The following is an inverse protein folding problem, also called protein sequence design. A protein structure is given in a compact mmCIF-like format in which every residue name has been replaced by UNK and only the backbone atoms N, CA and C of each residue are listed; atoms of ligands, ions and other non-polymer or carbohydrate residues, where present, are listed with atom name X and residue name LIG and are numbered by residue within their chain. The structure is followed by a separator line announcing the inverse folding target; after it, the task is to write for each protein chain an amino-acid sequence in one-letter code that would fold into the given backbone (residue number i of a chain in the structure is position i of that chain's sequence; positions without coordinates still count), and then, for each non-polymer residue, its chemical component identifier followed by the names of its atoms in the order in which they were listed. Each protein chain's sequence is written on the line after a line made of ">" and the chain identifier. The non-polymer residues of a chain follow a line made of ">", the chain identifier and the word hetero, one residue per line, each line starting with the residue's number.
data_IF_768349375215
#
_entry.id   IF_768349375215
#
_cell.length_a   1.000
_cell.length_b   1.000
_cell.length_c   1.000
_cell.angle_alpha   90.00
_cell.angle_beta   90.00
_cell.angle_gamma   90.00
#
_symmetry.space_group_name_H-M   'P 1'
#
loop_
_entity.id
_entity.type
_entity.pdbx_description
1 polymer ?
#
# COMPACT_ATOMS: atom_id res chain seq x y z
N UNK A 1 -27.58 40.38 -22.43
CA UNK A 1 -28.04 38.86 -22.66
C UNK A 1 -26.41 37.93 -22.39
N UNK A 2 -26.03 37.65 -21.19
CA UNK A 2 -24.67 36.86 -21.03
C UNK A 2 -25.16 35.24 -20.83
N UNK A 3 -24.67 34.55 -21.80
CA UNK A 3 -25.00 33.15 -21.82
C UNK A 3 -23.84 32.76 -21.14
N UNK A 4 -23.79 32.65 -19.47
CA UNK A 4 -22.48 31.99 -19.13
C UNK A 4 -22.60 30.30 -19.61
N UNK A 5 -21.84 29.90 -20.34
CA UNK A 5 -21.66 28.84 -20.79
C UNK A 5 -21.47 28.00 -19.96
N UNK A 6 -22.77 27.30 -19.47
CA UNK A 6 -22.10 26.16 -18.09
C UNK A 6 -21.71 24.83 -18.73
N UNK A 7 -20.60 24.94 -18.59
CA UNK A 7 -19.08 24.17 -18.69
C UNK A 7 -19.62 22.69 -18.49
N UNK A 8 -20.18 21.48 -18.88
CA UNK A 8 -20.71 20.52 -18.78
C UNK A 8 -19.44 19.70 -17.62
N UNK A 9 -19.75 19.09 -16.86
CA UNK A 9 -19.30 18.19 -15.95
C UNK A 9 -18.51 16.71 -16.54
N UNK A 10 -17.43 16.86 -16.58
CA UNK A 10 -17.23 15.67 -17.75
C UNK A 10 -17.55 14.46 -16.87
N UNK A 11 -18.35 13.45 -17.71
CA UNK A 11 -19.34 11.95 -17.07
C UNK A 11 -17.70 11.14 -16.98
N UNK A 12 -17.41 11.14 -15.75
CA UNK A 12 -16.54 9.95 -15.88
C UNK A 12 -16.45 8.43 -16.11
N UNK A 13 -15.91 8.04 -16.31
CA UNK A 13 -15.55 6.52 -16.87
C UNK A 13 -14.43 5.34 -15.74
N UNK A 14 -15.17 4.29 -15.29
CA UNK A 14 -14.06 3.61 -14.11
C UNK A 14 -13.76 2.48 -15.23
N UNK A 15 -12.54 2.58 -14.61
CA UNK A 15 -11.40 1.67 -15.05
C UNK A 15 -10.62 0.76 -13.93
N UNK A 16 -10.31 -0.57 -14.26
CA UNK A 16 -9.71 -1.59 -13.24
C UNK A 16 -8.24 -1.54 -14.04
N UNK A 17 -7.69 -2.06 -12.82
CA UNK A 17 -6.33 -2.57 -12.55
C UNK A 17 -5.91 -3.20 -11.68
N UNK A 18 -4.56 -4.35 -12.30
CA UNK A 18 -4.11 -5.00 -11.24
C UNK A 18 -2.46 -3.98 -10.70
N UNK A 19 -2.90 -4.39 -9.56
CA UNK A 19 -1.26 -3.41 -8.40
C UNK A 19 -0.70 -4.43 -8.32
N UNK A 20 0.98 -4.59 -8.41
CA UNK A 20 1.60 -5.63 -7.46
C UNK A 20 2.00 -3.86 -6.06
N UNK A 21 1.95 -4.11 -4.97
CA UNK A 21 2.54 -3.49 -3.95
C UNK A 21 3.11 -3.96 -3.18
N UNK A 22 4.70 -3.34 -2.86
CA UNK A 22 5.61 -3.86 -1.98
C UNK A 22 5.75 -2.99 -1.01
N UNK A 23 5.21 -3.49 0.22
CA UNK A 23 5.78 -2.46 1.37
C UNK A 23 6.68 -2.94 2.49
N UNK A 24 7.17 -1.46 3.35
CA UNK A 24 8.32 -1.86 4.54
C UNK A 24 7.40 -2.58 5.18
N UNK A 25 7.42 -3.48 6.24
CA UNK A 25 6.22 -3.24 7.88
C UNK A 25 7.35 -3.47 8.71
N UNK A 26 6.87 -2.96 9.85
CA UNK A 26 7.04 -2.97 10.81
C UNK A 26 6.85 -4.55 11.85
N UNK A 27 8.15 -5.35 11.81
CA UNK A 27 7.67 -6.51 12.49
C UNK A 27 7.87 -6.71 14.26
N UNK A 28 7.32 -6.99 15.19
CA UNK A 28 7.58 -7.17 16.71
C UNK A 28 7.63 -8.26 17.27
N UNK A 29 8.63 -8.69 17.92
CA UNK A 29 8.64 -10.07 18.85
C UNK A 29 8.90 -9.28 20.22
N UNK A 30 8.87 -10.31 21.05
CA UNK A 30 8.86 -10.10 22.77
C UNK A 30 9.93 -11.32 23.00
N UNK A 31 10.94 -10.52 23.32
CA UNK A 31 12.10 -11.06 23.95
C UNK A 31 13.06 -11.19 24.96
N UNK A 32 13.59 -11.74 25.97
CA UNK A 32 14.67 -11.21 26.99
C UNK A 32 15.53 -10.89 26.79
N UNK A 33 16.20 -10.73 25.21
CA UNK A 33 17.30 -9.86 24.74
C UNK A 33 17.65 -9.87 23.39
N UNK A 34 18.25 -8.81 23.03
CA UNK A 34 18.43 -8.82 21.51
C UNK A 34 18.64 -9.33 20.94
N UNK A 35 19.74 -10.45 21.38
CA UNK A 35 20.30 -11.76 20.75
C UNK A 35 18.95 -12.69 20.70
N UNK A 36 18.03 -12.70 21.39
CA UNK A 36 16.93 -14.16 21.51
C UNK A 36 15.89 -13.24 20.29
N UNK A 37 15.39 -11.93 20.66
CA UNK A 37 14.79 -10.71 19.19
C UNK A 37 15.15 -11.51 17.92
N UNK A 38 16.70 -11.64 17.48
CA UNK A 38 16.86 -11.64 16.32
C UNK A 38 16.78 -13.00 16.21
N UNK A 39 17.13 -14.30 16.70
CA UNK A 39 16.54 -15.63 16.10
C UNK A 39 15.25 -15.66 16.04
N UNK A 40 14.45 -14.94 17.00
CA UNK A 40 13.27 -15.21 16.56
C UNK A 40 12.79 -14.52 15.21
N UNK A 41 12.88 -13.49 15.05
CA UNK A 41 12.89 -12.37 14.07
C UNK A 41 13.50 -13.66 12.50
N UNK A 42 14.21 -13.72 12.86
CA UNK A 42 15.03 -15.17 11.60
C UNK A 42 14.32 -16.04 10.94
N UNK A 43 14.06 -16.58 12.47
CA UNK A 43 12.85 -18.04 12.28
C UNK A 43 11.35 -17.90 11.88
N UNK A 44 11.15 -16.19 11.59
CA UNK A 44 9.92 -15.59 11.06
C UNK A 44 8.77 -15.72 12.21
N UNK A 45 9.04 -15.84 13.32
CA UNK A 45 8.26 -15.40 14.56
C UNK A 45 8.05 -14.18 14.30
N UNK A 46 6.86 -13.58 15.57
CA UNK A 46 6.59 -12.19 15.45
C UNK A 46 5.01 -11.80 15.02
N UNK A 47 4.74 -10.21 14.78
CA UNK A 47 3.61 -9.75 14.97
C UNK A 47 3.67 -8.65 14.10
N UNK A 48 3.32 -8.13 12.56
CA UNK A 48 2.79 -7.51 12.35
C UNK A 48 2.19 -6.26 13.42
N UNK A 49 2.93 -4.74 13.69
CA UNK A 49 2.47 -4.15 14.07
C UNK A 49 2.08 -2.52 13.86
N UNK A 50 2.50 -2.27 12.79
CA UNK A 50 1.53 -1.33 11.86
C UNK A 50 2.13 -1.49 10.64
N UNK A 51 0.87 -0.55 10.01
CA UNK A 51 1.20 -1.10 8.25
C UNK A 51 2.36 -0.03 7.54
N UNK A 52 4.00 -0.38 7.42
CA UNK A 52 4.38 0.79 7.01
C UNK A 52 4.55 1.26 5.47
N UNK A 53 5.54 1.85 4.89
CA UNK A 53 5.45 2.80 3.77
C UNK A 53 5.25 1.71 2.28
N UNK A 54 4.77 2.51 1.45
CA UNK A 54 4.53 1.45 0.47
C UNK A 54 6.01 1.77 0.18
N UNK A 55 7.02 0.94 -1.17
CA UNK A 55 8.17 1.11 -1.39
C UNK A 55 7.84 1.28 -2.74
N UNK A 56 7.30 0.40 -3.10
CA UNK A 56 6.93 0.22 -4.85
C UNK A 56 5.52 -0.32 -5.30
N UNK A 57 5.09 0.71 -6.17
CA UNK A 57 3.82 0.31 -7.16
C UNK A 57 4.18 -0.13 -8.66
N UNK A 58 4.00 -1.45 -8.77
CA UNK A 58 3.69 -1.55 -10.34
C UNK A 58 2.16 -2.17 -10.93
N UNK A 59 2.38 -1.67 -11.83
CA UNK A 59 0.32 -1.37 -12.27
C UNK A 59 0.94 -2.32 -13.98
N UNK A 60 0.04 -3.17 -13.90
CA UNK A 60 0.45 -4.02 -15.29
C UNK A 60 -0.31 -3.54 -16.07
N UNK A 61 -1.54 -4.05 -16.46
CA UNK A 61 -2.39 -3.23 -17.09
C UNK A 61 -3.74 -2.48 -16.65
N UNK A 62 -3.98 -1.73 -17.22
CA UNK A 62 -5.54 -0.72 -16.90
C UNK A 62 -6.76 -1.08 -18.22
N UNK A 63 -7.59 -1.42 -17.68
CA UNK A 63 -8.71 -1.78 -18.44
C UNK A 63 -10.16 -0.97 -18.26
N UNK A 64 -10.94 -0.85 -18.95
CA UNK A 64 -12.01 0.31 -19.73
C UNK A 64 -13.55 -0.86 -19.36
#
# INVERSE_FOLDING_TARGET
>A
MAVAALKQRPVLKTFHATVNVTRMEQWCVEAQSAEHARELLASGAGYRREIGECINIDVDLVEE
#
